data_IF_064195832948
#
_entry.id   IF_064195832948
#
_cell.length_a   1.000
_cell.length_b   1.000
_cell.length_c   1.000
_cell.angle_alpha   90.00
_cell.angle_beta   90.00
_cell.angle_gamma   90.00
#
_symmetry.space_group_name_H-M   'P 1'
#
loop_
_entity.id
_entity.type
_entity.pdbx_description
1 polymer ?
#
# COMPACT_ATOMS: atom_id res chain seq x y z
N UNK A 1 -44.53 -6.32 29.99
CA UNK A 1 -43.17 -7.11 30.14
C UNK A 1 -43.63 -8.12 29.72
N UNK A 2 -42.67 -8.30 28.84
CA UNK A 2 -42.18 -9.89 28.41
C UNK A 2 -41.70 -10.24 28.94
N UNK A 3 -41.71 -11.56 29.46
CA UNK A 3 -41.02 -12.74 29.84
C UNK A 3 -39.64 -12.36 29.60
N UNK A 4 -38.00 -12.08 30.65
CA UNK A 4 -36.75 -12.03 30.30
C UNK A 4 -36.15 -12.98 30.61
N UNK A 5 -36.64 -13.93 28.85
CA UNK A 5 -35.60 -15.33 28.23
C UNK A 5 -34.68 -13.87 27.49
N UNK A 6 -33.44 -14.13 27.36
CA UNK A 6 -32.31 -13.94 26.87
C UNK A 6 -32.90 -14.60 25.16
N UNK A 7 -33.07 -13.52 24.18
CA UNK A 7 -33.16 -13.37 22.68
C UNK A 7 -32.06 -13.93 22.72
N UNK A 8 -31.63 -15.06 22.18
CA UNK A 8 -30.20 -15.24 21.70
C UNK A 8 -30.19 -14.79 20.38
N UNK A 9 -28.77 -13.87 20.10
CA UNK A 9 -29.08 -13.06 18.50
C UNK A 9 -28.98 -13.90 18.06
N UNK A 10 -29.57 -13.78 16.71
CA UNK A 10 -29.50 -14.23 15.41
C UNK A 10 -27.78 -14.56 14.90
N UNK A 11 -27.13 -13.65 15.22
CA UNK A 11 -25.43 -13.70 14.79
C UNK A 11 -24.60 -13.32 15.92
N UNK A 12 -23.53 -13.89 15.64
CA UNK A 12 -22.28 -13.80 16.85
C UNK A 12 -21.40 -14.07 16.20
N UNK A 13 -20.89 -12.56 15.09
CA UNK A 13 -19.99 -12.19 14.60
C UNK A 13 -18.44 -11.99 15.31
N UNK A 14 -17.91 -12.77 14.67
CA UNK A 14 -15.87 -12.56 15.10
C UNK A 14 -15.68 -11.49 14.12
N UNK A 15 -15.44 -9.90 14.65
CA UNK A 15 -14.92 -9.38 13.66
C UNK A 15 -13.45 -8.81 13.27
N UNK A 16 -12.97 -9.73 14.22
CA UNK A 16 -11.50 -9.44 14.29
C UNK A 16 -11.35 -10.73 13.11
N UNK A 17 -11.81 -11.92 13.24
CA UNK A 17 -11.48 -12.86 12.33
C UNK A 17 -12.14 -12.63 10.79
N UNK A 18 -12.85 -11.41 10.83
CA UNK A 18 -13.59 -11.29 9.67
C UNK A 18 -12.29 -10.62 8.91
N UNK A 19 -11.91 -9.73 9.77
CA UNK A 19 -10.70 -8.68 8.85
C UNK A 19 -9.88 -9.40 8.55
N UNK A 20 -8.92 -10.06 9.81
CA UNK A 20 -8.09 -10.96 9.55
C UNK A 20 -7.70 -11.92 9.19
N UNK A 21 -6.59 -11.97 8.02
CA UNK A 21 -6.33 -13.37 7.67
C UNK A 21 -4.86 -13.74 7.54
N UNK A 22 -4.34 -14.48 7.14
CA UNK A 22 -2.56 -15.34 6.91
C UNK A 22 -2.29 -14.65 5.66
N UNK A 23 -1.23 -13.91 5.69
CA UNK A 23 -0.90 -12.96 4.75
C UNK A 23 1.00 -13.58 4.00
N UNK A 24 0.22 -14.29 3.30
CA UNK A 24 2.14 -14.71 2.55
C UNK A 24 2.60 -13.99 1.72
N UNK A 25 4.15 -14.02 1.99
CA UNK A 25 5.36 -13.22 1.01
C UNK A 25 6.02 -14.22 0.03
N UNK A 26 6.43 -13.74 -0.87
CA UNK A 26 7.14 -14.36 -2.03
C UNK A 26 7.95 -13.18 -1.96
N UNK A 27 9.42 -13.77 -2.57
CA UNK A 27 10.25 -13.30 -2.95
C UNK A 27 11.27 -13.69 -4.01
N UNK A 28 11.38 -13.83 -5.34
CA UNK A 28 12.51 -13.64 -6.60
C UNK A 28 12.95 -13.02 -6.11
N UNK A 29 15.03 -13.57 -6.36
CA UNK A 29 15.79 -12.68 -6.82
C UNK A 29 16.88 -13.26 -8.19
N UNK A 30 17.37 -12.90 -9.16
CA UNK A 30 17.99 -13.40 -10.01
C UNK A 30 19.72 -12.58 -9.98
N UNK A 31 20.61 -12.77 -9.80
CA UNK A 31 21.73 -11.79 -10.02
C UNK A 31 22.43 -12.30 -10.89
N UNK A 32 23.25 -12.22 -11.69
CA UNK A 32 24.13 -12.28 -12.57
C UNK A 32 25.43 -11.36 -12.65
N UNK A 33 26.25 -11.92 -11.77
CA UNK A 33 27.85 -10.99 -12.53
C UNK A 33 28.52 -11.93 -13.06
N UNK A 34 29.56 -10.96 -13.67
CA UNK A 34 30.50 -11.44 -14.69
C UNK A 34 31.78 -10.27 -14.39
N UNK A 35 32.70 -10.76 -15.55
CA UNK A 35 33.65 -9.84 -16.10
C UNK A 35 35.18 -10.65 -16.44
N UNK A 36 36.14 -9.48 -16.34
CA UNK A 36 37.63 -10.09 -17.58
C UNK A 36 37.98 -8.66 -15.92
N UNK A 37 39.58 -8.95 -16.43
CA UNK A 37 40.46 -7.56 -15.90
C UNK A 37 40.18 -6.61 -15.85
N UNK A 38 39.59 -5.71 -17.36
CA UNK A 38 39.12 -4.23 -17.71
C UNK A 38 37.85 -4.15 -17.10
N UNK A 39 36.91 -5.03 -17.22
CA UNK A 39 35.41 -5.35 -17.24
C UNK A 39 34.76 -5.95 -15.56
N UNK A 40 34.07 -5.37 -15.22
CA UNK A 40 32.89 -6.12 -14.22
C UNK A 40 31.58 -5.30 -14.43
N UNK A 41 30.37 -6.70 -14.26
CA UNK A 41 29.54 -6.22 -14.24
C UNK A 41 28.44 -7.04 -13.74
N UNK A 42 27.44 -6.40 -12.77
CA UNK A 42 26.28 -7.11 -12.50
C UNK A 42 24.97 -6.65 -12.94
N UNK A 43 24.00 -7.58 -13.05
CA UNK A 43 22.59 -7.34 -13.82
C UNK A 43 22.19 -8.27 -12.26
N UNK A 44 21.01 -7.53 -11.82
CA UNK A 44 20.17 -8.46 -11.12
C UNK A 44 18.35 -8.00 -11.27
N UNK A 45 17.79 -9.03 -10.99
CA UNK A 45 16.03 -8.53 -11.07
C UNK A 45 15.35 -9.25 -9.88
N UNK A 46 14.83 -8.12 -9.09
CA UNK A 46 13.94 -9.13 -8.18
C UNK A 46 12.25 -8.62 -8.33
N UNK A 47 11.53 -9.35 -7.77
CA UNK A 47 10.29 -9.81 -7.59
C UNK A 47 9.48 -9.71 -5.90
N UNK A 48 9.07 -9.01 -5.74
CA UNK A 48 7.75 -9.16 -4.21
C UNK A 48 6.64 -9.16 -4.14
N UNK A 49 5.99 -10.24 -3.76
CA UNK A 49 4.71 -10.16 -4.01
C UNK A 49 4.48 -10.35 -2.25
N UNK A 50 3.58 -9.31 -1.42
CA UNK A 50 3.18 -9.60 -0.10
C UNK A 50 1.58 -8.68 -0.04
N UNK A 51 0.95 -10.09 0.64
CA UNK A 51 -0.57 -9.70 0.64
C UNK A 51 -0.48 -9.01 2.43
N UNK A 52 -1.61 -8.25 2.04
CA UNK A 52 -1.35 -7.86 3.59
C UNK A 52 -2.55 -8.78 4.89
N UNK A 53 -1.96 -8.47 5.98
CA UNK A 53 -2.60 -9.24 7.01
C UNK A 53 -4.61 -8.53 7.34
N UNK A 54 -4.82 -7.82 6.55
CA UNK A 54 -6.22 -7.52 6.43
C UNK A 54 -6.40 -7.33 4.88
N UNK A 55 -7.15 -8.14 4.60
CA UNK A 55 -7.92 -8.50 3.17
C UNK A 55 -8.41 -7.07 2.42
N UNK A 56 -8.57 -6.97 1.36
CA UNK A 56 -7.19 -7.25 0.32
C UNK A 56 -6.34 -6.08 -0.13
N UNK A 57 -5.53 -5.77 0.90
CA UNK A 57 -4.38 -5.17 0.63
C UNK A 57 -2.95 -5.74 0.62
N UNK A 58 -2.45 -5.31 -0.14
CA UNK A 58 -0.86 -5.82 -1.33
C UNK A 58 0.02 -4.76 -1.05
N UNK A 59 1.21 -5.75 -1.65
CA UNK A 59 2.48 -4.75 -1.74
C UNK A 59 3.07 -5.43 -3.14
N UNK A 60 3.36 -5.18 -4.32
CA UNK A 60 3.87 -5.99 -5.47
C UNK A 60 4.82 -4.93 -6.00
N UNK A 61 6.39 -5.41 -5.82
CA UNK A 61 7.63 -4.79 -5.99
C UNK A 61 8.48 -5.61 -6.90
N UNK A 62 8.46 -4.63 -8.42
CA UNK A 62 9.80 -5.34 -9.05
C UNK A 62 10.72 -4.40 -9.46
N UNK A 63 12.25 -4.84 -9.02
CA UNK A 63 13.37 -4.06 -8.92
C UNK A 63 13.90 -4.50 -10.08
N UNK A 64 14.72 -3.90 -11.21
CA UNK A 64 16.20 -4.16 -11.68
C UNK A 64 17.10 -3.27 -11.53
N UNK A 65 18.65 -3.73 -11.21
CA UNK A 65 19.89 -2.76 -11.15
C UNK A 65 20.80 -4.07 -12.11
N UNK A 66 21.29 -2.92 -12.74
CA UNK A 66 22.71 -3.05 -13.81
C UNK A 66 23.86 -1.72 -13.54
N UNK A 67 24.59 -2.78 -13.03
CA UNK A 67 26.11 -2.05 -12.84
C UNK A 67 27.20 -2.20 -13.52
N UNK A 68 28.12 -1.52 -13.59
CA UNK A 68 29.04 -1.87 -15.01
C UNK A 68 30.49 -0.93 -14.23
N UNK A 69 31.44 -1.55 -14.45
CA UNK A 69 32.63 -0.76 -13.67
C UNK A 69 33.86 -1.45 -15.10
N UNK A 70 34.11 -0.35 -15.89
CA UNK A 70 35.61 -0.85 -16.66
C UNK A 70 36.94 0.49 -16.61
N UNK A 71 38.47 -0.24 -16.93
CA UNK A 71 39.13 0.61 -17.71
C UNK A 71 38.88 0.41 -19.01
N UNK A 72 38.30 2.10 -19.64
CA UNK A 72 38.57 1.99 -21.15
C UNK A 72 39.94 2.33 -21.30
N UNK A 73 41.08 2.15 -21.19
CA UNK A 73 42.47 2.47 -21.24
C UNK A 73 43.27 2.18 -19.67
N UNK A 74 44.55 2.22 -19.64
CA UNK A 74 45.32 1.91 -18.52
C UNK A 74 45.13 2.98 -17.28
N UNK A 75 44.69 4.33 -17.98
CA UNK A 75 44.83 5.40 -17.18
C UNK A 75 42.91 6.47 -17.24
N UNK A 76 42.48 5.79 -18.23
CA UNK A 76 40.86 5.90 -17.83
C UNK A 76 39.96 4.53 -17.78
N UNK A 77 39.47 5.07 -16.54
CA UNK A 77 37.84 4.10 -15.53
C UNK A 77 36.38 4.74 -15.90
N UNK A 78 35.80 4.03 -16.18
CA UNK A 78 34.43 4.32 -16.42
C UNK A 78 33.54 3.44 -15.30
N UNK A 79 32.62 3.56 -14.75
CA UNK A 79 31.84 3.21 -13.77
C UNK A 79 29.83 3.78 -14.28
N UNK A 80 28.83 2.82 -14.30
CA UNK A 80 27.57 3.56 -14.41
C UNK A 80 26.71 2.49 -13.58
N UNK A 81 26.12 2.93 -12.56
CA UNK A 81 24.96 2.25 -12.05
C UNK A 81 23.68 2.73 -12.50
N UNK A 82 22.33 1.78 -13.04
CA UNK A 82 21.52 2.30 -13.04
C UNK A 82 20.41 1.33 -12.08
N UNK A 83 19.84 1.75 -11.50
CA UNK A 83 18.31 0.64 -11.15
C UNK A 83 17.25 1.31 -11.14
N UNK A 84 15.79 0.38 -11.52
CA UNK A 84 14.78 1.16 -11.38
C UNK A 84 13.70 0.06 -10.73
N UNK A 85 12.37 0.44 -10.02
CA UNK A 85 11.97 -0.15 -9.24
C UNK A 85 10.22 0.21 -9.67
N UNK A 86 9.61 -0.38 -9.90
CA UNK A 86 7.87 -0.18 -10.13
C UNK A 86 7.27 -1.00 -8.90
N UNK A 87 6.41 -0.22 -8.17
CA UNK A 87 5.73 -0.55 -6.90
C UNK A 87 4.04 -0.36 -6.89
N UNK A 88 3.30 -1.26 -6.90
CA UNK A 88 2.15 -1.37 -6.74
C UNK A 88 1.76 -1.64 -5.21
N UNK A 89 0.30 -0.91 -4.84
CA UNK A 89 0.03 -1.24 -3.65
C UNK A 89 -1.66 -0.81 -3.94
N UNK A 90 -2.36 -1.92 -2.80
CA UNK A 90 -3.66 -1.78 -2.29
C UNK A 90 -3.30 -1.29 -1.19
N UNK A 91 -4.15 -0.27 -0.60
CA UNK A 91 -3.85 -0.08 0.78
C UNK A 91 -5.34 0.01 1.10
N UNK A 92 -5.35 -0.60 2.76
CA UNK A 92 -6.68 -0.47 3.33
C UNK A 92 -6.29 0.35 4.65
N UNK A 93 -7.42 1.10 5.20
CA UNK A 93 -7.88 2.07 6.08
C UNK A 93 -7.56 1.86 7.47
N UNK A 94 -6.55 1.20 8.04
CA UNK A 94 -6.55 0.10 9.21
C UNK A 94 -7.01 0.88 10.35
N UNK A 95 -6.19 2.14 10.17
CA UNK A 95 -6.30 2.95 11.50
C UNK A 95 -7.34 4.74 10.74
N UNK A 96 -8.24 5.10 11.73
CA UNK A 96 -9.20 5.75 11.12
C UNK A 96 -9.08 7.19 11.93
N UNK A 97 -9.72 8.29 11.54
CA UNK A 97 -9.56 9.46 12.38
C UNK A 97 -11.04 9.41 13.29
N UNK A 98 -11.82 8.68 13.52
CA UNK A 98 -13.04 8.02 14.43
C UNK A 98 -13.04 6.62 14.63
N UNK A 99 -14.68 6.17 14.92
CA UNK A 99 -14.37 4.93 14.81
C UNK A 99 -15.30 4.34 13.99
N UNK A 100 -15.45 5.14 13.05
CA UNK A 100 -16.60 4.94 12.26
C UNK A 100 -15.87 4.74 10.47
N UNK A 101 -14.38 4.70 10.57
CA UNK A 101 -13.66 5.06 9.48
C UNK A 101 -12.47 4.06 9.66
N UNK A 102 -11.99 3.69 10.60
CA UNK A 102 -10.81 3.22 10.51
C UNK A 102 -11.21 1.75 10.89
N UNK A 103 -11.16 0.40 9.79
CA UNK A 103 -11.11 -1.38 9.97
C UNK A 103 -11.11 -1.68 11.47
N UNK A 104 -10.03 -1.15 11.73
CA UNK A 104 -9.28 -2.30 13.09
C UNK A 104 -10.32 -1.58 14.38
N UNK A 105 -10.35 -0.07 14.49
CA UNK A 105 -11.57 0.51 15.82
C UNK A 105 -12.55 0.15 15.08
N UNK A 106 -12.97 0.25 13.54
CA UNK A 106 -14.60 -0.97 13.89
C UNK A 106 -14.71 -1.84 14.56
N UNK A 107 -13.51 -2.86 13.87
CA UNK A 107 -14.01 -4.20 13.76
C UNK A 107 -13.63 -4.83 16.05
N UNK A 108 -12.50 -3.79 16.61
CA UNK A 108 -13.08 -3.47 18.34
C UNK A 108 -14.53 -3.18 18.89
N UNK A 109 -14.89 -2.33 17.99
CA UNK A 109 -16.09 -2.25 18.26
C UNK A 109 -17.24 -2.57 18.10
N UNK A 110 -17.11 -2.84 16.72
CA UNK A 110 -19.21 -3.71 16.67
C UNK A 110 -19.38 -4.49 17.14
N UNK A 111 -20.52 -4.62 17.38
CA UNK A 111 -21.43 -5.45 18.22
C UNK A 111 -21.50 -7.03 17.76
N UNK A 112 -21.22 -7.91 17.65
CA UNK A 112 -21.54 -9.00 17.49
C UNK A 112 -22.90 -9.66 16.99
N UNK A 113 -23.51 -9.41 17.22
CA UNK A 113 -24.82 -9.38 16.96
C UNK A 113 -25.30 -9.02 15.53
N UNK A 114 -24.38 -8.39 14.90
CA UNK A 114 -24.62 -7.88 13.70
C UNK A 114 -23.73 -8.47 12.46
N UNK A 115 -24.01 -9.22 11.48
CA UNK A 115 -23.76 -9.61 10.37
C UNK A 115 -23.38 -9.08 9.50
N UNK A 116 -22.09 -9.55 8.72
CA UNK A 116 -21.03 -9.04 8.27
C UNK A 116 -21.63 -8.68 6.53
N UNK A 117 -22.75 -9.03 6.09
CA UNK A 117 -23.47 -9.95 5.40
C UNK A 117 -24.72 -9.33 5.25
N UNK A 118 -25.99 -8.98 4.32
CA UNK A 118 -27.54 -9.14 4.71
C UNK A 118 -27.79 -10.47 3.47
N UNK A 119 -29.02 -10.52 3.69
CA UNK A 119 -29.72 -11.74 3.33
C UNK A 119 -29.69 -11.80 1.88
N UNK A 120 -29.05 -10.63 1.08
CA UNK A 120 -29.28 -10.08 -0.71
C UNK A 120 -27.66 -10.81 -0.55
N UNK A 121 -26.81 -10.51 0.12
CA UNK A 121 -25.07 -10.56 0.02
C UNK A 121 -24.86 -9.59 -0.06
N UNK A 122 -25.39 -8.43 0.14
CA UNK A 122 -24.77 -6.51 0.24
C UNK A 122 -24.06 -6.64 1.27
N UNK A 123 -22.79 -5.90 1.70
CA UNK A 123 -22.70 -5.43 2.97
C UNK A 123 -23.49 -5.33 4.29
N UNK A 124 -23.81 -5.30 5.17
CA UNK A 124 -24.60 -4.69 6.43
C UNK A 124 -24.13 -3.61 7.05
N UNK A 125 -23.94 -2.33 6.00
CA UNK A 125 -22.95 -1.08 6.46
C UNK A 125 -23.84 -0.28 7.67
N UNK A 126 -24.84 0.04 7.72
CA UNK A 126 -25.19 0.41 8.40
C UNK A 126 -26.03 0.37 10.12
N UNK A 127 -26.19 -1.08 10.27
CA UNK A 127 -26.75 -1.70 11.27
C UNK A 127 -26.13 -1.02 12.43
N UNK A 128 -24.77 -1.10 12.89
CA UNK A 128 -24.57 -0.28 14.27
C UNK A 128 -24.59 1.33 14.11
N UNK A 129 -24.36 1.72 13.41
CA UNK A 129 -24.83 3.10 13.08
C UNK A 129 -26.19 3.46 13.55
N UNK A 130 -27.21 2.96 12.77
CA UNK A 130 -28.63 3.02 13.34
C UNK A 130 -28.56 3.03 14.93
N UNK A 131 -28.35 1.63 15.31
CA UNK A 131 -28.40 1.16 16.52
C UNK A 131 -27.51 2.15 17.57
N UNK A 132 -26.62 3.23 17.19
CA UNK A 132 -25.79 3.98 18.11
C UNK A 132 -26.49 4.76 18.39
N UNK A 133 -27.33 5.90 17.57
CA UNK A 133 -28.22 6.32 17.60
C UNK A 133 -29.47 6.14 18.43
N UNK A 134 -30.05 5.06 18.83
CA UNK A 134 -31.32 4.41 19.29
C UNK A 134 -30.50 4.48 20.93
N UNK A 135 -29.62 3.74 21.28
CA UNK A 135 -28.96 3.69 22.31
C UNK A 135 -27.54 4.26 22.64
N UNK A 136 -27.49 5.14 22.15
CA UNK A 136 -26.04 6.33 22.36
C UNK A 136 -24.46 5.48 22.80
N UNK A 137 -24.73 4.49 22.38
CA UNK A 137 -23.37 3.26 22.32
C UNK A 137 -22.40 4.43 20.99
N UNK A 138 -21.78 3.50 21.08
CA UNK A 138 -20.39 3.86 20.07
C UNK A 138 -20.94 3.27 18.53
N UNK A 139 -20.43 4.85 17.54
CA UNK A 139 -20.92 4.07 16.40
C UNK A 139 -19.99 3.31 15.77
N UNK A 140 -20.25 2.43 14.73
CA UNK A 140 -19.01 1.91 14.04
C UNK A 140 -19.82 1.02 12.88
N UNK A 141 -18.88 1.41 11.65
CA UNK A 141 -19.60 0.44 10.09
C UNK A 141 -18.76 -0.67 10.45
N UNK A 142 -19.42 -1.41 8.95
CA UNK A 142 -19.16 -2.51 8.78
C UNK A 142 -17.59 -2.50 8.34
N UNK A 143 -16.50 -3.03 9.50
CA UNK A 143 -15.08 -3.36 8.80
C UNK A 143 -14.96 -3.70 7.67
N UNK A 144 -15.14 -5.32 7.71
CA UNK A 144 -15.02 -5.90 6.13
C UNK A 144 -15.67 -4.81 4.76
N UNK A 145 -16.28 -4.48 5.20
CA UNK A 145 -17.16 -3.26 3.61
C UNK A 145 -16.04 -2.20 3.64
N UNK A 146 -15.50 -1.23 5.00
CA UNK A 146 -14.43 -0.50 5.22
C UNK A 146 -13.61 -0.81 3.96
N UNK A 147 -12.92 -2.43 4.21
CA UNK A 147 -11.72 -2.65 3.37
C UNK A 147 -12.03 -3.10 2.22
N UNK A 148 -13.19 -3.46 1.73
CA UNK A 148 -13.49 -3.61 0.57
C UNK A 148 -13.80 -3.15 -0.58
N UNK A 149 -15.31 -2.51 0.14
CA UNK A 149 -15.45 -1.25 -0.84
C UNK A 149 -14.96 0.41 -1.16
N UNK A 150 -14.03 0.24 -0.18
CA UNK A 150 -12.96 1.62 -0.23
C UNK A 150 -11.69 0.90 -0.84
N UNK A 151 -11.04 1.76 -2.33
CA UNK A 151 -10.18 1.79 -3.08
C UNK A 151 -9.24 2.35 -3.06
N UNK A 152 -7.88 2.14 -2.69
CA UNK A 152 -6.45 3.08 -2.67
C UNK A 152 -5.36 2.53 -3.04
N UNK A 153 -5.05 2.98 -4.57
CA UNK A 153 -4.30 2.20 -5.12
C UNK A 153 -3.20 3.25 -5.19
N UNK A 154 -1.74 3.12 -4.87
CA UNK A 154 -0.85 3.51 -4.69
C UNK A 154 0.39 2.70 -6.36
N UNK A 155 0.75 3.29 -7.23
CA UNK A 155 1.47 3.20 -7.89
C UNK A 155 3.05 3.89 -8.20
N UNK A 156 3.76 3.41 -7.85
CA UNK A 156 5.53 4.29 -8.01
C UNK A 156 6.40 3.57 -8.49
N UNK A 157 6.63 4.27 -9.55
CA UNK A 157 8.05 4.13 -10.31
C UNK A 157 9.35 5.00 -10.04
N UNK A 158 10.40 4.43 -9.43
CA UNK A 158 11.88 4.84 -9.49
C UNK A 158 12.55 4.75 -10.21
N UNK A 159 13.48 5.43 -10.64
CA UNK A 159 14.78 4.97 -11.92
C UNK A 159 15.83 5.52 -11.15
N UNK A 160 16.92 5.46 -11.41
CA UNK A 160 18.28 6.12 -10.72
C UNK A 160 19.06 5.63 -11.85
N UNK A 161 20.29 6.70 -12.40
CA UNK A 161 21.26 6.61 -12.91
C UNK A 161 22.55 7.02 -12.59
N UNK A 162 23.45 6.66 -12.47
CA UNK A 162 24.95 7.21 -11.72
C UNK A 162 25.66 6.57 -12.27
N UNK A 163 27.19 7.77 -12.44
CA UNK A 163 28.18 7.45 -13.53
C UNK A 163 29.42 8.08 -12.85
N UNK A 164 30.86 7.54 -12.86
CA UNK A 164 31.82 8.28 -12.78
C UNK A 164 32.42 7.80 -13.78
N UNK A 165 33.50 9.25 -14.53
CA UNK A 165 34.81 9.09 -14.90
C UNK A 165 35.86 8.85 -13.92
N UNK A 166 37.38 8.49 -14.00
CA UNK A 166 38.08 9.00 -13.48
C UNK A 166 39.26 8.05 -13.94
N UNK A 167 40.14 9.27 -14.28
CA UNK A 167 41.59 10.24 -15.49
C UNK A 167 42.92 9.93 -13.98
N UNK A 168 43.76 8.82 -14.35
CA UNK A 168 45.27 8.82 -14.09
C UNK A 168 45.97 9.99 -14.80
N UNK A 169 46.13 11.16 -14.22
CA UNK A 169 46.39 12.17 -14.80
C UNK A 169 47.96 12.18 -15.41
N UNK A 170 48.58 11.56 -14.34
CA UNK A 170 50.09 11.30 -13.80
C UNK A 170 49.58 10.54 -13.06
N UNK A 171 50.86 9.63 -12.89
CA UNK A 171 51.06 8.57 -11.91
C UNK A 171 50.84 9.00 -10.66
N UNK A 172 49.99 8.07 -9.96
CA UNK A 172 49.38 8.37 -8.39
C UNK A 172 48.77 9.97 -8.36
N UNK A 173 48.18 10.78 -9.31
CA UNK A 173 47.37 11.67 -9.46
C UNK A 173 46.29 11.17 -9.89
N UNK A 174 44.82 10.99 -9.41
CA UNK A 174 43.83 10.97 -10.25
C UNK A 174 43.05 12.15 -10.15
N UNK A 175 42.09 11.88 -10.90
CA UNK A 175 41.17 13.17 -11.53
C UNK A 175 39.86 12.82 -11.51
N UNK A 176 38.79 12.64 -10.85
CA UNK A 176 37.16 11.93 -10.76
C UNK A 176 36.09 12.67 -10.93
N UNK A 177 35.12 12.46 -12.10
CA UNK A 177 34.07 13.22 -11.94
C UNK A 177 32.92 12.34 -12.18
N UNK A 178 31.64 12.67 -10.74
CA UNK A 178 31.13 11.89 -10.65
C UNK A 178 29.29 12.80 -10.99
N UNK A 179 28.42 12.26 -11.29
CA UNK A 179 27.56 12.52 -11.72
C UNK A 179 26.24 11.27 -11.49
N UNK A 180 24.95 12.06 -11.01
CA UNK A 180 23.77 11.17 -10.77
C UNK A 180 22.31 11.65 -11.08
N UNK A 181 21.51 11.02 -11.25
CA UNK A 181 20.01 11.38 -11.93
C UNK A 181 18.97 9.95 -10.82
N UNK A 182 18.42 10.56 -10.62
CA UNK A 182 16.72 9.95 -9.81
C UNK A 182 15.50 10.52 -10.26
N UNK A 183 14.82 10.04 -11.08
CA UNK A 183 13.24 9.98 -10.81
C UNK A 183 12.33 9.57 -10.23
N UNK A 184 11.40 10.12 -10.45
CA UNK A 184 10.75 9.35 -8.94
C UNK A 184 9.06 9.69 -9.31
N UNK A 185 8.14 9.08 -9.70
CA UNK A 185 6.96 8.86 -10.23
C UNK A 185 5.63 8.55 -9.43
N UNK A 186 4.51 8.91 -8.96
CA UNK A 186 3.96 8.56 -8.07
C UNK A 186 2.44 8.72 -8.06
N UNK A 187 1.96 7.56 -8.73
CA UNK A 187 0.54 8.03 -8.50
C UNK A 187 -0.74 7.29 -7.76
N UNK A 188 -1.64 8.51 -7.00
CA UNK A 188 -2.65 7.44 -6.11
C UNK A 188 -3.63 7.75 -6.73
N UNK A 189 -4.51 6.65 -6.30
CA UNK A 189 -6.21 6.41 -6.84
C UNK A 189 -6.78 5.92 -6.12
N UNK A 190 -7.84 6.82 -5.25
CA UNK A 190 -8.50 6.67 -4.54
C UNK A 190 -10.51 6.77 -5.07
N UNK A 191 -10.89 5.78 -4.20
CA UNK A 191 -12.10 5.84 -4.64
C UNK A 191 -13.03 5.59 -3.24
N UNK A 192 -13.81 6.25 -2.72
CA UNK A 192 -15.03 5.64 -1.78
C UNK A 192 -16.27 6.19 -1.79
N UNK A 193 -17.19 4.98 -2.11
CA UNK A 193 -18.69 4.55 -2.09
C UNK A 193 -19.28 5.48 -1.24
N UNK A 194 -20.12 6.15 -1.66
CA UNK A 194 -21.63 6.90 -0.20
C UNK A 194 -21.84 6.10 0.60
N UNK A 195 -22.04 4.62 0.14
CA UNK A 195 -22.43 3.53 1.48
C UNK A 195 -21.53 3.40 2.15
N UNK A 196 -20.07 3.86 2.60
CA UNK A 196 -19.29 3.48 3.22
C UNK A 196 -18.19 4.68 3.99
N UNK A 197 -17.37 4.69 5.12
CA UNK A 197 -16.24 5.33 5.13
C UNK A 197 -16.80 6.78 5.68
N UNK A 198 -17.87 7.07 6.33
CA UNK A 198 -17.51 8.59 6.31
C UNK A 198 -19.55 8.40 6.95
N UNK A 199 -20.09 7.95 6.77
CA UNK A 199 -21.46 8.13 6.78
C UNK A 199 -22.44 8.96 7.73
N UNK A 200 -22.48 10.11 6.87
CA UNK A 200 -23.48 10.62 8.14
C UNK A 200 -24.81 10.38 8.19
N UNK A 201 -25.30 10.29 9.17
CA UNK A 201 -26.63 10.37 9.88
C UNK A 201 -27.44 11.36 9.58
N UNK A 202 -28.17 10.86 8.87
CA UNK A 202 -29.89 12.43 8.83
C UNK A 202 -30.06 12.41 9.87
N UNK A 203 -30.74 13.97 10.23
CA UNK A 203 -31.88 13.69 11.34
C UNK A 203 -33.13 12.96 10.98
N UNK A 204 -33.40 12.51 10.00
CA UNK A 204 -34.64 11.67 9.56
C UNK A 204 -34.37 10.31 10.01
N UNK A 205 -32.71 9.91 10.32
CA UNK A 205 -32.30 8.63 10.41
C UNK A 205 -32.02 7.93 9.04
N UNK A 206 -31.93 8.39 8.24
CA UNK A 206 -31.12 7.49 6.92
C UNK A 206 -30.02 7.98 7.09
N UNK A 207 -29.07 7.41 6.38
CA UNK A 207 -27.53 7.59 6.15
C UNK A 207 -27.51 8.00 4.68
N UNK A 208 -26.71 8.83 4.96
CA UNK A 208 -25.94 9.77 3.55
C UNK A 208 -24.49 9.56 3.49
N UNK A 209 -24.06 8.70 2.68
CA UNK A 209 -22.57 8.93 2.79
C UNK A 209 -22.16 10.19 1.43
N UNK A 210 -21.05 10.76 1.94
CA UNK A 210 -20.28 11.33 0.50
C UNK A 210 -19.61 10.44 0.08
N UNK A 211 -19.40 9.71 -1.45
CA UNK A 211 -18.74 9.43 -2.10
C UNK A 211 -18.16 10.44 -2.67
N UNK A 212 -16.31 9.74 -2.66
CA UNK A 212 -15.12 10.60 -2.88
C UNK A 212 -14.41 9.82 -3.93
N UNK A 213 -13.97 10.30 -4.79
CA UNK A 213 -12.92 10.13 -6.15
C UNK A 213 -11.63 11.14 -6.26
N UNK A 214 -10.82 10.70 -6.00
CA UNK A 214 -9.49 11.76 -6.20
C UNK A 214 -8.35 10.93 -6.82
N UNK A 215 -8.10 11.79 -7.37
CA UNK A 215 -6.21 10.79 -8.34
C UNK A 215 -5.19 12.16 -7.92
N UNK A 216 -4.53 11.81 -7.34
CA UNK A 216 -3.12 12.28 -7.13
C UNK A 216 -1.49 11.68 -8.21
N UNK A 217 -0.98 12.71 -8.35
CA UNK A 217 0.18 12.52 -9.47
C UNK A 217 0.95 13.51 -8.81
N UNK A 218 2.41 12.71 -8.06
CA UNK A 218 3.70 13.43 -8.28
C UNK A 218 4.59 12.71 -8.60
N UNK A 219 5.25 13.60 -9.08
CA UNK A 219 6.68 13.79 -10.01
C UNK A 219 8.14 14.61 -9.45
N UNK A 220 9.23 13.77 -9.06
CA UNK A 220 9.78 14.80 -8.69
C UNK A 220 11.87 13.90 -9.71
N UNK A 221 12.21 14.85 -10.25
CA UNK A 221 13.77 14.65 -10.55
C UNK A 221 14.94 15.30 -9.61
N UNK A 222 16.09 14.66 -9.69
CA UNK A 222 17.19 15.25 -8.13
C UNK A 222 18.12 14.78 -9.08
N UNK A 223 19.70 15.35 -9.14
CA UNK A 223 20.24 15.51 -9.79
C UNK A 223 21.89 15.79 -8.62
N UNK A 224 22.86 15.14 -8.98
CA UNK A 224 24.44 15.37 -8.28
C UNK A 224 24.98 15.08 -8.80
N UNK A 225 25.90 16.10 -8.61
CA UNK A 225 27.22 16.26 -9.29
C UNK A 225 28.36 16.00 -8.19
#
# INVERSE_FOLDING_TARGET
FTTGQPVEPAYNTDWQDAIFSTAPIMKHNLNITGGSDRIRYMASAGYMEQDGIIAPSYHHRFTTRFNIDGKLTDRLSIGVNTAASYTKNRIVQAEGRHYNDGIIMSALVMFPQFPVYNTDGSYAVDQQMQYAKKYSVAPAENPVALAHEIEDYQKRYMSSVSGYLELEVIKGLKAKVYSGMQYISQTESYYRPSTVGGTIMNTDGTTAGSGYVGDQRLSRASYST
#
